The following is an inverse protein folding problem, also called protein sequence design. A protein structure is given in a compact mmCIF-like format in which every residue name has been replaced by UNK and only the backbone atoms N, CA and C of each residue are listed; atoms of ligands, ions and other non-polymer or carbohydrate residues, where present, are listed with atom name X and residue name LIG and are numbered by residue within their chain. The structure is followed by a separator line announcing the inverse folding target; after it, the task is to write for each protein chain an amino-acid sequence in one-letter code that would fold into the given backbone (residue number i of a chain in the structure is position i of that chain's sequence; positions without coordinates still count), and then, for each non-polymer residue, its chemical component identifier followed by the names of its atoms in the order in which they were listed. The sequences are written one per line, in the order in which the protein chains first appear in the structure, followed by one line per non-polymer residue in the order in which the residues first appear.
data_IF_581013325558
#
_entry.id   IF_581013325558
#
_cell.length_a   1.000
_cell.length_b   1.000
_cell.length_c   1.000
_cell.angle_alpha   90.00
_cell.angle_beta   90.00
_cell.angle_gamma   90.00
#
_symmetry.space_group_name_H-M   'P 1'
#
loop_
_entity.id
_entity.type
_entity.pdbx_description
1 polymer ?
#
# COMPACT_ATOMS: atom_id res chain seq x y z
N UNK A 1 23.52 -31.87 -34.92
CA UNK A 1 24.24 -31.46 -33.95
C UNK A 1 24.83 -29.69 -34.04
N UNK A 2 24.22 -29.36 -32.59
CA UNK A 2 24.94 -28.18 -32.27
C UNK A 2 23.88 -28.04 -30.60
N UNK A 3 24.50 -28.24 -29.69
CA UNK A 3 24.99 -28.88 -28.35
C UNK A 3 23.94 -27.96 -27.34
N UNK A 4 23.19 -28.56 -26.70
CA UNK A 4 22.18 -28.10 -25.42
C UNK A 4 23.15 -27.22 -24.05
N UNK A 5 22.99 -26.11 -23.85
CA UNK A 5 23.76 -25.56 -22.45
C UNK A 5 22.97 -25.43 -21.36
N UNK A 6 22.58 -26.69 -20.61
CA UNK A 6 22.28 -26.34 -19.42
C UNK A 6 23.90 -25.40 -17.90
N UNK A 7 23.23 -24.31 -17.82
CA UNK A 7 23.70 -23.67 -16.73
C UNK A 7 22.39 -23.41 -15.22
N UNK A 8 22.73 -24.32 -14.43
CA UNK A 8 23.01 -24.26 -13.12
C UNK A 8 22.61 -23.27 -12.53
N UNK A 9 21.50 -23.52 -11.28
CA UNK A 9 21.37 -23.19 -10.22
C UNK A 9 22.14 -22.53 -9.06
N UNK A 10 21.22 -21.76 -8.64
CA UNK A 10 21.42 -21.23 -7.24
C UNK A 10 21.82 -19.62 -6.85
N UNK A 11 20.78 -19.14 -6.17
CA UNK A 11 21.25 -17.67 -5.13
C UNK A 11 20.12 -17.93 -4.51
N UNK A 12 19.60 -18.51 -3.50
CA UNK A 12 20.07 -18.69 -1.76
C UNK A 12 19.43 -17.17 -1.53
N UNK A 13 18.22 -16.94 -0.79
CA UNK A 13 18.15 -16.49 0.70
C UNK A 13 18.90 -15.36 1.16
N UNK A 14 18.18 -14.01 0.74
CA UNK A 14 18.63 -12.63 1.58
C UNK A 14 17.48 -11.74 2.29
N UNK A 15 16.13 -12.24 2.33
CA UNK A 15 15.14 -11.61 1.92
C UNK A 15 14.72 -11.45 3.78
N UNK A 16 15.73 -11.45 4.65
CA UNK A 16 15.41 -11.50 5.81
C UNK A 16 15.58 -9.61 6.91
N UNK A 17 16.64 -9.20 5.23
CA UNK A 17 17.05 -7.72 5.98
C UNK A 17 16.00 -6.25 5.66
N UNK A 18 14.93 -6.56 4.96
CA UNK A 18 14.31 -5.25 4.74
C UNK A 18 12.57 -4.71 5.47
N UNK A 19 12.66 -5.19 6.75
CA UNK A 19 11.45 -5.03 7.44
C UNK A 19 12.10 -3.40 8.41
N UNK A 20 13.50 -3.00 8.26
CA UNK A 20 14.35 -2.09 8.82
C UNK A 20 14.40 -1.16 8.26
N UNK A 21 13.50 -0.48 7.53
CA UNK A 21 13.68 1.15 6.74
C UNK A 21 11.58 1.34 6.61
N UNK A 22 10.93 1.10 7.74
CA UNK A 22 10.13 1.82 8.47
C UNK A 22 10.46 3.05 9.11
N UNK A 23 10.37 4.11 8.56
CA UNK A 23 10.69 5.63 9.01
C UNK A 23 10.42 5.80 10.07
N UNK A 24 10.84 5.77 11.47
CA UNK A 24 10.44 5.65 12.39
C UNK A 24 9.56 6.62 13.11
N UNK A 25 8.11 5.67 13.30
CA UNK A 25 7.19 6.86 13.32
C UNK A 25 7.48 6.97 14.82
N UNK A 26 7.32 8.77 14.68
CA UNK A 26 7.52 9.30 15.99
C UNK A 26 6.94 8.86 16.90
N UNK A 27 5.35 8.39 16.58
CA UNK A 27 4.34 8.03 17.62
C UNK A 27 4.65 6.40 18.02
N UNK A 28 5.45 5.81 17.84
CA UNK A 28 6.04 4.26 18.39
C UNK A 28 5.59 4.23 19.91
N UNK A 29 6.41 5.13 20.63
CA UNK A 29 6.58 4.93 22.42
C UNK A 29 5.38 5.05 22.66
N UNK A 30 4.14 6.20 22.27
CA UNK A 30 2.90 6.34 22.55
C UNK A 30 1.92 5.31 22.48
N UNK A 31 1.94 4.41 21.13
CA UNK A 31 1.28 3.51 20.65
C UNK A 31 1.41 2.17 21.68
N UNK A 32 2.72 1.92 22.18
CA UNK A 32 3.02 0.67 22.94
C UNK A 32 2.64 1.74 24.41
N UNK A 33 2.46 2.36 24.61
CA UNK A 33 1.75 2.65 26.43
C UNK A 33 0.34 2.31 26.18
N UNK A 34 -0.33 2.86 25.28
CA UNK A 34 -2.03 2.38 24.99
C UNK A 34 -1.78 0.80 25.24
N UNK A 35 -0.86 0.09 24.32
CA UNK A 35 -1.46 -1.54 24.03
C UNK A 35 -1.10 -2.19 25.66
N UNK A 36 -0.81 -1.65 26.83
CA UNK A 36 -0.17 -2.17 27.74
C UNK A 36 -1.52 -2.60 28.88
N UNK A 37 -2.62 -1.64 28.48
CA UNK A 37 -3.82 -1.45 29.69
C UNK A 37 -4.86 -2.68 28.93
N UNK A 38 -4.89 -2.99 27.59
CA UNK A 38 -5.54 -3.73 27.36
C UNK A 38 -5.91 -5.38 27.33
N UNK A 39 -4.39 -5.59 27.25
CA UNK A 39 -4.38 -6.92 27.16
C UNK A 39 -4.37 -7.90 28.24
N UNK A 40 -5.35 -8.30 28.26
CA UNK A 40 -5.50 -9.82 29.18
C UNK A 40 -6.76 -10.75 28.98
N UNK A 41 -7.54 -10.47 27.75
CA UNK A 41 -8.48 -11.15 27.45
C UNK A 41 -8.48 -11.86 25.81
N UNK A 42 -7.68 -12.04 25.12
CA UNK A 42 -8.35 -12.48 23.57
C UNK A 42 -6.97 -12.81 23.04
N UNK A 43 -6.98 -14.47 23.48
CA UNK A 43 -6.08 -14.79 22.67
C UNK A 43 -6.25 -15.43 21.26
N UNK A 44 -5.07 -15.39 20.60
CA UNK A 44 -5.24 -15.55 18.83
C UNK A 44 -6.31 -14.69 18.15
N UNK A 45 -5.92 -13.41 17.69
CA UNK A 45 -6.30 -12.70 16.46
C UNK A 45 -5.18 -12.99 16.03
N UNK A 46 -5.61 -12.70 14.71
CA UNK A 46 -4.36 -13.20 13.33
C UNK A 46 -3.59 -11.91 13.84
N UNK A 47 -2.04 -12.03 13.57
CA UNK A 47 -1.26 -10.97 13.82
C UNK A 47 -1.37 -9.90 12.94
N UNK A 48 -2.23 -9.87 11.71
CA UNK A 48 -2.46 -9.29 10.85
C UNK A 48 -3.71 -8.36 10.94
N UNK A 49 -4.84 -8.72 11.41
CA UNK A 49 -5.99 -7.69 12.01
C UNK A 49 -5.07 -6.56 12.82
N UNK A 50 -4.39 -6.94 14.25
CA UNK A 50 -3.60 -6.25 15.00
C UNK A 50 -2.44 -5.19 14.25
N UNK A 51 -1.79 -5.90 13.32
CA UNK A 51 -0.81 -4.48 12.18
C UNK A 51 -2.24 -3.23 11.16
N UNK A 52 -3.48 -4.17 10.75
CA UNK A 52 -4.06 -3.48 10.08
C UNK A 52 -4.74 -2.31 11.07
N UNK A 53 -5.29 -3.05 12.14
CA UNK A 53 -5.87 -1.97 12.84
C UNK A 53 -4.59 -0.90 13.66
N UNK A 54 -3.82 -1.32 13.94
CA UNK A 54 -2.09 0.09 13.82
C UNK A 54 -2.14 0.99 12.56
N UNK A 55 -2.36 0.35 11.28
CA UNK A 55 -2.30 1.54 10.53
C UNK A 55 -3.22 2.12 10.06
N UNK A 56 -4.80 1.44 10.63
CA UNK A 56 -5.99 2.51 10.67
C UNK A 56 -5.90 3.90 11.44
N UNK A 57 -5.46 3.70 12.47
CA UNK A 57 -4.86 4.44 13.26
C UNK A 57 -4.05 5.18 13.21
N UNK A 58 -3.09 5.16 12.51
CA UNK A 58 -2.07 6.17 11.87
C UNK A 58 -2.13 6.95 10.28
N UNK A 59 -3.31 6.10 9.62
CA UNK A 59 -3.42 6.78 8.27
C UNK A 59 -4.81 7.87 9.10
N UNK A 60 -5.59 7.92 10.43
CA UNK A 60 -6.30 9.40 10.88
C UNK A 60 -5.40 10.42 11.03
N UNK A 61 -3.45 10.31 11.08
CA UNK A 61 -2.66 11.24 11.68
C UNK A 61 -2.22 11.78 10.38
N UNK A 62 -1.95 10.96 9.34
CA UNK A 62 -0.87 11.43 8.11
C UNK A 62 -1.66 10.75 7.00
N UNK A 63 -2.48 11.65 6.02
CA UNK A 63 -3.09 10.86 4.54
C UNK A 63 -2.24 11.08 3.37
N UNK A 64 -0.85 11.35 3.69
CA UNK A 64 0.38 11.07 3.04
C UNK A 64 0.76 9.48 3.20
N UNK A 65 0.55 8.83 4.08
CA UNK A 65 1.17 7.54 4.59
C UNK A 65 0.28 6.42 3.70
N UNK A 66 -1.15 6.75 3.64
CA UNK A 66 -1.54 5.68 2.45
C UNK A 66 -1.22 5.98 1.80
N UNK A 67 -0.64 7.03 0.51
CA UNK A 67 -0.40 7.15 -0.99
C UNK A 67 1.39 6.61 -0.65
N UNK A 68 2.51 6.87 0.14
CA UNK A 68 3.38 6.37 0.62
C UNK A 68 3.70 4.76 0.74
N UNK A 69 2.47 4.04 1.12
CA UNK A 69 2.29 3.16 1.17
C UNK A 69 1.56 2.15 0.43
N UNK A 70 0.87 2.24 -0.37
CA UNK A 70 0.16 1.74 -2.08
C UNK A 70 1.26 2.01 -3.21
N UNK A 71 2.06 3.06 -2.88
CA UNK A 71 2.98 2.97 -3.82
C UNK A 71 3.98 2.55 -3.58
N UNK A 72 4.37 1.61 -2.42
CA UNK A 72 5.68 0.79 -2.22
C UNK A 72 4.70 -0.68 -2.45
N UNK A 73 3.49 -1.16 -2.35
CA UNK A 73 2.77 -1.84 -2.65
C UNK A 73 2.83 -2.09 -4.28
N UNK A 74 2.25 -1.30 -4.83
CA UNK A 74 2.51 -1.40 -5.92
C UNK A 74 3.73 -1.30 -7.07
N UNK A 75 4.93 -1.00 -6.66
CA UNK A 75 6.10 -0.64 -6.94
C UNK A 75 6.91 -1.71 -6.59
N UNK A 76 7.05 -2.38 -5.46
CA UNK A 76 7.38 -3.54 -4.94
C UNK A 76 6.50 -4.48 -4.72
N UNK A 77 5.55 -4.69 -5.29
CA UNK A 77 4.75 -6.37 -5.32
C UNK A 77 4.85 -6.66 -4.06
N UNK A 78 5.31 -6.11 -2.60
CA UNK A 78 5.12 -6.66 -1.55
C UNK A 78 4.18 -5.67 -0.66
N UNK A 79 3.44 -6.51 0.75
CA UNK A 79 3.49 -7.81 0.65
C UNK A 79 2.59 -8.13 -0.76
N UNK A 80 2.58 -10.02 -1.15
CA UNK A 80 2.53 -10.19 -2.13
C UNK A 80 1.11 -10.49 -2.00
N UNK A 81 0.31 -11.01 -1.15
CA UNK A 81 -1.16 -10.70 -0.97
C UNK A 81 -1.75 -9.74 -0.84
N UNK A 82 -1.11 -8.60 -0.98
CA UNK A 82 -2.16 -7.48 -0.89
C UNK A 82 -1.81 -6.75 -2.05
N UNK A 83 -0.61 -7.14 -2.95
CA UNK A 83 -0.24 -6.48 -4.45
C UNK A 83 -1.43 -7.38 -5.30
N UNK A 84 -1.82 -8.72 -5.28
CA UNK A 84 -2.31 -9.46 -5.89
C UNK A 84 -3.62 -9.14 -6.09
N UNK A 85 -4.44 -7.82 -4.70
CA UNK A 85 -5.33 -7.46 -4.86
C UNK A 85 -6.02 -5.80 -5.68
N UNK A 86 -4.65 -5.53 -5.98
CA UNK A 86 -4.48 -4.27 -6.78
C UNK A 86 -4.06 -4.74 -8.25
N UNK A 87 -5.25 -4.03 -8.90
CA UNK A 87 -5.39 -4.73 -10.37
C UNK A 87 -5.89 -3.19 -11.19
N UNK A 88 -5.03 -2.95 -12.10
CA UNK A 88 -5.40 -2.00 -12.98
C UNK A 88 -6.18 -1.98 -14.33
N UNK A 89 -6.82 -0.71 -14.61
CA UNK A 89 -8.38 -1.19 -14.96
C UNK A 89 -7.51 -1.51 -16.67
N UNK A 90 -6.70 -1.16 -16.54
CA UNK A 90 -5.53 -1.40 -18.54
C UNK A 90 -5.77 -3.40 -18.31
N UNK A 91 -5.99 -4.18 -17.05
CA UNK A 91 -5.18 -4.79 -16.99
C UNK A 91 -6.78 -5.70 -17.14
N UNK A 92 -7.55 -5.44 -16.50
CA UNK A 92 -9.15 -6.37 -16.77
C UNK A 92 -9.78 -6.27 -18.01
N UNK A 93 -9.72 -4.55 -18.35
CA UNK A 93 -10.78 -4.54 -19.48
C UNK A 93 -9.96 -4.99 -21.42
N UNK A 94 -10.80 -5.77 -21.98
CA UNK A 94 -10.49 -5.57 -23.37
C UNK A 94 -10.35 -4.65 -24.31
N UNK A 95 -11.04 -3.80 -23.86
CA UNK A 95 -11.65 -2.29 -24.50
C UNK A 95 -11.28 -1.17 -23.69
N UNK A 96 -9.36 -0.94 -23.62
CA UNK A 96 -9.03 0.08 -22.72
C UNK A 96 -9.46 1.10 -23.49
N UNK A 97 -9.84 2.02 -21.90
CA UNK A 97 -9.82 3.47 -22.59
C UNK A 97 -8.66 4.35 -21.87
N UNK A 98 -8.12 5.54 -22.95
CA UNK A 98 -6.99 5.80 -22.73
C UNK A 98 -6.13 6.08 -21.22
N UNK A 99 -6.92 6.08 -20.42
CA UNK A 99 -6.74 6.38 -18.99
C UNK A 99 -6.64 4.74 -17.93
N UNK A 100 -7.10 3.79 -19.04
CA UNK A 100 -7.00 3.00 -17.76
C UNK A 100 -5.82 2.14 -17.14
N UNK A 101 -4.38 2.61 -18.08
CA UNK A 101 -3.35 2.11 -16.98
C UNK A 101 -2.61 2.60 -15.82
N UNK A 102 -3.30 3.77 -15.83
CA UNK A 102 -3.10 4.86 -14.43
C UNK A 102 -3.96 4.53 -13.42
N UNK A 103 -5.47 4.06 -13.75
CA UNK A 103 -6.20 3.92 -12.86
C UNK A 103 -6.18 2.18 -12.12
N UNK A 104 -6.15 1.86 -10.62
CA UNK A 104 -6.74 0.90 -9.89
C UNK A 104 -8.07 0.80 -10.04
N UNK A 105 -8.41 -0.84 -10.27
CA UNK A 105 -9.89 -1.34 -10.23
C UNK A 105 -10.24 -0.87 -8.83
N UNK A 106 -11.34 -0.18 -8.65
CA UNK A 106 -12.01 -0.15 -7.03
C UNK A 106 -13.03 -1.92 -6.99
N UNK A 107 -12.72 -2.44 -6.43
CA UNK A 107 -13.53 -3.81 -6.12
C UNK A 107 -15.07 -3.44 -5.71
N UNK A 108 -15.94 -3.41 -6.54
CA UNK A 108 -17.46 -3.40 -6.21
C UNK A 108 -18.01 -4.65 -4.98
N UNK A 109 -18.08 -4.31 -3.96
CA UNK A 109 -18.95 -5.45 -3.07
C UNK A 109 -20.22 -4.71 -2.26
N UNK A 110 -21.47 -5.40 -1.92
CA UNK A 110 -22.73 -4.98 -1.61
C UNK A 110 -22.62 -4.79 -0.16
N UNK A 111 -21.87 -4.97 0.76
CA UNK A 111 -21.63 -4.75 2.24
C UNK A 111 -21.13 -3.36 2.52
N UNK A 112 -21.19 -2.53 3.12
CA UNK A 112 -21.02 -1.67 3.34
C UNK A 112 -19.68 -1.17 4.50
N UNK A 113 -19.46 -2.51 5.14
CA UNK A 113 -18.28 -2.90 5.97
C UNK A 113 -17.04 -2.77 4.83
N UNK A 114 -17.41 -3.50 3.67
CA UNK A 114 -16.39 -3.68 2.73
C UNK A 114 -16.12 -2.36 1.98
N UNK A 115 -16.82 -1.52 1.75
CA UNK A 115 -17.13 0.28 0.67
C UNK A 115 -16.12 0.91 1.81
N UNK A 116 -16.17 0.49 2.94
CA UNK A 116 -14.82 1.01 4.07
C UNK A 116 -13.80 0.44 4.20
N UNK A 117 -13.53 -0.90 3.44
CA UNK A 117 -12.23 -1.46 3.75
C UNK A 117 -11.07 -0.19 3.08
N UNK A 118 -9.74 -1.08 3.54
CA UNK A 118 -8.46 -0.52 3.52
C UNK A 118 -8.04 -0.41 2.00
N UNK A 119 -8.69 -1.40 1.33
CA UNK A 119 -8.42 -1.81 -0.11
C UNK A 119 -9.77 -0.76 -1.25
N UNK A 120 -10.41 -0.46 -1.08
CA UNK A 120 -11.26 0.46 -1.46
C UNK A 120 -11.14 1.81 -1.40
N UNK A 121 -11.02 2.28 -0.61
CA UNK A 121 -10.06 3.36 0.23
C UNK A 121 -8.91 3.92 -0.42
N UNK A 122 -7.56 2.67 -0.72
CA UNK A 122 -6.78 2.87 -1.28
C UNK A 122 -6.40 2.79 -2.65
N UNK A 123 -7.49 2.29 -3.15
CA UNK A 123 -7.58 2.44 -4.70
C UNK A 123 -8.19 3.88 -5.29
N UNK A 124 -9.13 4.29 -4.26
CA UNK A 124 -10.11 5.19 -4.59
C UNK A 124 -8.98 6.66 -4.44
N UNK A 125 -8.58 6.74 -3.47
CA UNK A 125 -7.46 7.89 -2.97
C UNK A 125 -5.70 7.70 -4.42
N UNK A 126 -5.82 6.48 -4.19
CA UNK A 126 -4.84 6.40 -5.68
C UNK A 126 -5.43 6.99 -6.70
N UNK A 127 -6.28 6.81 -6.91
CA UNK A 127 -7.60 7.28 -8.26
C UNK A 127 -7.76 8.77 -8.01
N UNK A 128 -7.30 9.27 -7.39
CA UNK A 128 -7.34 10.87 -7.36
C UNK A 128 -6.10 11.28 -7.19
N UNK A 129 -4.72 10.71 -7.21
CA UNK A 129 -3.74 11.46 -7.58
C UNK A 129 -3.69 11.71 -8.83
N UNK A 130 -3.17 13.17 -9.15
CA UNK A 130 -2.96 13.54 -10.89
C UNK A 130 -1.70 12.15 -11.31
N UNK A 131 -2.04 12.33 -12.51
CA UNK A 131 -1.19 11.24 -13.25
C UNK A 131 0.50 11.11 -13.56
N UNK A 132 0.83 13.02 -13.03
CA UNK A 132 2.17 13.40 -12.51
C UNK A 132 3.07 12.43 -11.71
N UNK A 133 1.92 12.63 -10.54
CA UNK A 133 2.51 12.42 -9.21
C UNK A 133 2.93 10.66 -9.28
N UNK A 134 1.63 9.86 -10.02
CA UNK A 134 1.92 8.60 -10.13
C UNK A 134 3.32 8.11 -10.67
N UNK A 135 3.25 9.34 -11.68
CA UNK A 135 4.40 8.23 -12.62
C UNK A 135 6.04 8.42 -11.90
N UNK A 136 6.04 9.54 -10.59
CA UNK A 136 7.20 9.61 -10.00
C UNK A 136 7.62 8.33 -9.27
N UNK A 137 8.76 7.76 -9.87
CA UNK A 137 10.04 6.55 -9.38
C UNK A 137 10.66 7.17 -7.60
N UNK A 138 10.81 6.44 -7.06
CA UNK A 138 11.50 6.91 -6.28
C UNK A 138 10.20 7.02 -4.54
N UNK A 139 10.47 6.39 -3.63
CA UNK A 139 8.99 6.12 -2.61
C UNK A 139 9.61 8.03 -1.82
N UNK A 140 10.74 8.30 -1.86
CA UNK A 140 11.35 9.41 -0.94
C UNK A 140 10.80 10.95 -1.83
N UNK A 141 10.81 10.54 -2.98
CA UNK A 141 10.38 11.67 -4.00
C UNK A 141 9.00 11.80 -4.33
N UNK A 142 8.46 10.61 -4.19
CA UNK A 142 7.12 10.42 -4.17
C UNK A 142 6.29 10.72 -3.28
N UNK A 143 6.92 10.78 -2.00
CA UNK A 143 6.26 11.15 -0.70
C UNK A 143 6.47 12.48 -0.27
N UNK A 144 7.21 13.09 -0.93
CA UNK A 144 7.77 14.39 -1.19
C UNK A 144 6.78 15.59 -1.80
N UNK A 145 6.61 14.84 -3.26
CA UNK A 145 5.78 15.64 -3.88
C UNK A 145 4.09 15.29 -3.84
N UNK A 146 3.79 14.38 -2.89
CA UNK A 146 2.16 14.23 -2.65
C UNK A 146 2.40 14.94 -1.25
N UNK A 147 2.86 15.26 -0.35
CA UNK A 147 2.79 16.02 0.60
C UNK A 147 2.75 17.73 0.28
N UNK A 148 3.52 18.09 -0.78
CA UNK A 148 3.20 19.14 -1.75
C UNK A 148 2.08 19.41 -1.89
N UNK A 149 1.79 18.35 -2.41
CA UNK A 149 0.14 18.33 -3.21
C UNK A 149 -1.44 18.42 -2.42
N UNK A 150 -1.15 18.19 -1.36
CA UNK A 150 -2.26 17.56 -0.32
C UNK A 150 -2.03 18.87 0.08
N UNK A 151 -0.70 19.78 0.61
CA UNK A 151 -0.53 20.99 1.32
C UNK A 151 -1.07 22.19 0.17
N UNK A 152 -1.35 22.12 -1.10
CA UNK A 152 -1.19 23.10 -1.78
C UNK A 152 -2.97 22.86 -1.98
N UNK A 153 -3.79 22.41 -1.22
CA UNK A 153 -5.25 21.93 -1.35
C UNK A 153 -5.41 20.47 -2.42
N UNK A 154 -4.77 19.71 -3.16
CA UNK A 154 -4.94 18.91 -4.25
C UNK A 154 -6.05 17.75 -3.78
N UNK A 155 -5.74 17.76 -2.42
CA UNK A 155 -6.98 17.16 -1.93
C UNK A 155 -7.84 17.52 -1.53
N UNK A 156 -8.97 18.05 -1.83
CA UNK A 156 -10.30 18.58 -1.56
C UNK A 156 -11.42 17.11 -0.75
N UNK A 157 -10.45 16.65 0.17
CA UNK A 157 -11.51 15.62 1.00
C UNK A 157 -11.95 15.90 2.43
N UNK A 158 -12.68 17.18 2.73
CA UNK A 158 -13.28 17.37 3.88
C UNK A 158 -14.57 17.20 3.72
#
# INVERSE_FOLDING_TARGET
MYTAHELTLSNDYALQSSFEIAPACPHKKQCERENKQENKSYARKSLFDSNMECVCKCVRKSPSFIFIFVHKVLKTRIPKYLADDFHYLGDIGRGGTRHGPHLLAVPTHRTVMFNKSFLVTACKWWNALPVELKRIEGHRRFGAAVLRWIRDGGGGWA
#
